data_IF_607642091890
#
_entry.id   IF_607642091890
#
_cell.length_a   1.000
_cell.length_b   1.000
_cell.length_c   1.000
_cell.angle_alpha   90.00
_cell.angle_beta   90.00
_cell.angle_gamma   90.00
#
_symmetry.space_group_name_H-M   'P 1'
#
loop_
_entity.id
_entity.type
_entity.pdbx_description
1 polymer ?
#
# COMPACT_ATOMS: atom_id res chain seq x y z
N UNK A 1 -35.29 30.60 -3.94
CA UNK A 1 -34.33 29.30 -4.47
C UNK A 1 -33.53 29.04 -3.74
N UNK A 2 -32.98 28.09 -3.08
CA UNK A 2 -31.61 27.77 -2.56
C UNK A 2 -30.26 27.53 -4.02
N UNK A 3 -29.25 28.34 -3.50
CA UNK A 3 -28.45 28.03 -4.73
C UNK A 3 -27.79 26.99 -4.74
N UNK A 4 -27.72 26.31 -5.86
CA UNK A 4 -26.97 24.64 -6.03
C UNK A 4 -25.55 25.18 -5.75
N UNK A 5 -25.07 24.25 -5.19
CA UNK A 5 -23.50 24.19 -4.91
C UNK A 5 -22.67 23.88 -6.19
N UNK A 6 -21.59 24.65 -6.68
CA UNK A 6 -20.82 24.26 -6.94
C UNK A 6 -19.84 23.11 -7.30
N UNK A 7 -19.26 22.33 -8.35
CA UNK A 7 -18.57 21.15 -8.08
C UNK A 7 -17.27 21.34 -6.79
N UNK A 8 -16.88 22.52 -6.53
CA UNK A 8 -16.07 22.62 -5.47
C UNK A 8 -16.61 22.35 -4.19
N UNK A 9 -17.41 22.89 -3.88
CA UNK A 9 -18.28 22.97 -2.39
C UNK A 9 -18.94 21.43 -2.28
N UNK A 10 -19.33 20.70 -3.13
CA UNK A 10 -19.58 18.97 -3.28
C UNK A 10 -18.72 18.54 -3.13
N UNK A 11 -17.58 18.61 -3.61
CA UNK A 11 -15.69 17.62 -3.22
C UNK A 11 -15.15 18.36 -2.15
N UNK A 12 -15.46 19.29 -1.30
CA UNK A 12 -15.21 19.92 -0.17
C UNK A 12 -15.71 19.43 1.20
N UNK A 13 -17.52 18.79 0.40
CA UNK A 13 -17.98 17.99 1.82
C UNK A 13 -17.28 16.97 2.84
N UNK A 14 -17.46 17.12 3.76
CA UNK A 14 -16.38 16.22 4.42
C UNK A 14 -17.90 14.42 4.24
N UNK A 15 -17.28 13.25 4.22
CA UNK A 15 -17.89 12.21 3.97
C UNK A 15 -17.56 11.51 5.00
N UNK A 16 -18.66 10.87 5.86
CA UNK A 16 -18.63 9.71 7.04
C UNK A 16 -18.66 8.60 5.95
N UNK A 17 -17.73 7.50 5.99
CA UNK A 17 -17.58 6.19 5.82
C UNK A 17 -18.30 5.05 6.45
N UNK A 18 -19.11 3.92 6.20
CA UNK A 18 -19.57 2.91 6.54
C UNK A 18 -19.28 2.82 8.54
N UNK A 19 -17.48 2.51 7.95
CA UNK A 19 -16.67 2.32 8.99
C UNK A 19 -16.52 2.91 9.77
N UNK A 20 -17.60 4.60 10.06
CA UNK A 20 -16.70 5.51 11.02
C UNK A 20 -15.52 6.64 10.80
N UNK A 21 -14.83 6.21 9.44
CA UNK A 21 -13.71 7.12 8.92
C UNK A 21 -14.46 8.30 8.36
N UNK A 22 -13.94 9.67 8.61
CA UNK A 22 -14.38 10.82 8.27
C UNK A 22 -13.37 11.64 6.88
N UNK A 23 -13.79 11.12 5.55
CA UNK A 23 -12.88 12.31 5.18
C UNK A 23 -13.09 13.31 5.23
N UNK A 24 -12.07 14.42 4.89
CA UNK A 24 -12.08 15.63 4.72
C UNK A 24 -13.21 16.40 3.85
N UNK A 25 -12.65 15.81 2.84
CA UNK A 25 -13.37 16.08 1.46
C UNK A 25 -13.24 14.75 0.46
N UNK A 26 -13.77 14.84 -0.62
CA UNK A 26 -14.24 13.69 -1.54
C UNK A 26 -13.30 13.30 -2.49
N UNK A 27 -11.60 13.98 -2.32
CA UNK A 27 -10.48 13.65 -3.01
C UNK A 27 -10.08 12.36 -2.22
N UNK A 28 -9.66 11.53 -2.83
CA UNK A 28 -8.62 10.44 -3.03
C UNK A 28 -7.37 9.98 -3.89
N UNK A 29 -6.32 9.64 -3.42
CA UNK A 29 -5.08 9.16 -3.38
C UNK A 29 -5.36 7.31 -3.74
N UNK A 30 -5.51 6.75 -5.06
CA UNK A 30 -5.66 5.54 -5.40
C UNK A 30 -4.58 5.03 -4.82
N UNK A 31 -4.56 3.87 -4.44
CA UNK A 31 -3.24 3.13 -4.07
C UNK A 31 -2.14 2.95 -4.91
N UNK A 32 -1.08 2.79 -5.37
CA UNK A 32 0.11 2.92 -6.33
C UNK A 32 0.59 2.07 -5.53
N UNK A 33 1.73 1.44 -7.05
CA UNK A 33 2.89 0.34 -6.95
C UNK A 33 4.01 1.33 -6.91
N UNK A 34 4.49 1.85 -6.01
CA UNK A 34 5.64 2.57 -6.52
C UNK A 34 6.76 2.20 -6.80
N UNK A 35 7.05 0.79 -6.42
CA UNK A 35 8.38 0.33 -6.95
C UNK A 35 9.61 0.76 -6.60
N UNK A 36 9.48 1.41 -4.79
CA UNK A 36 10.96 1.94 -4.41
C UNK A 36 11.58 1.07 -3.29
N UNK A 37 10.83 -0.09 -2.88
CA UNK A 37 11.29 -0.99 -2.03
C UNK A 37 12.45 -1.98 -2.13
N UNK A 38 13.44 -1.89 -1.36
CA UNK A 38 14.63 -2.81 -1.33
C UNK A 38 14.21 -3.77 -0.77
N UNK A 39 15.78 -5.19 -1.42
CA UNK A 39 15.54 -5.99 -1.08
C UNK A 39 16.52 -6.06 -0.20
N UNK A 40 16.58 -7.20 0.85
CA UNK A 40 15.95 -7.99 1.05
C UNK A 40 14.47 -8.38 1.88
N UNK A 41 14.19 -7.01 2.26
CA UNK A 41 13.00 -7.46 3.20
C UNK A 41 11.60 -6.40 2.56
N UNK A 42 12.29 -5.42 1.65
CA UNK A 42 11.41 -4.53 0.63
C UNK A 42 10.66 -3.67 1.95
N UNK A 43 10.58 -3.20 2.97
CA UNK A 43 10.19 -2.74 3.84
C UNK A 43 10.35 -0.83 3.06
N UNK A 44 9.15 -0.64 3.71
CA UNK A 44 8.76 1.10 3.21
C UNK A 44 10.61 1.99 3.40
N UNK A 45 10.48 2.68 1.80
CA UNK A 45 11.41 3.26 2.01
C UNK A 45 11.21 4.70 2.42
N UNK A 46 11.54 5.24 3.50
CA UNK A 46 11.31 6.28 4.49
C UNK A 46 11.30 7.58 3.75
N UNK A 47 13.03 7.31 3.33
CA UNK A 47 13.08 8.94 2.69
C UNK A 47 12.33 8.99 1.23
N UNK A 48 12.35 7.74 0.34
CA UNK A 48 11.42 8.38 -0.64
C UNK A 48 9.81 8.33 -0.22
N UNK A 49 9.61 7.86 0.31
CA UNK A 49 8.05 7.55 0.78
C UNK A 49 7.27 9.11 1.09
N UNK A 50 8.14 10.27 1.91
CA UNK A 50 8.03 11.31 2.62
C UNK A 50 6.27 11.80 2.13
N UNK A 51 6.05 11.58 0.72
CA UNK A 51 4.92 12.26 -0.09
C UNK A 51 4.05 10.73 -0.15
N UNK A 52 4.07 9.13 0.05
CA UNK A 52 3.62 8.52 -1.11
C UNK A 52 2.79 7.49 -0.30
N UNK A 53 1.64 7.05 -0.56
CA UNK A 53 0.98 6.13 0.12
C UNK A 53 0.30 4.97 -0.71
N UNK A 54 0.89 3.74 -0.57
CA UNK A 54 0.69 2.86 -1.34
C UNK A 54 0.10 1.47 -1.50
N UNK A 55 0.00 0.76 -1.67
CA UNK A 55 -0.75 -0.59 -2.00
C UNK A 55 0.74 -1.58 -1.31
N UNK A 56 0.26 -2.70 -0.34
CA UNK A 56 1.14 -3.40 0.42
C UNK A 56 1.05 -4.63 0.06
N UNK A 57 2.02 -5.41 -0.68
CA UNK A 57 2.25 -6.92 -0.56
C UNK A 57 1.63 -7.75 0.42
N UNK A 58 1.11 -8.80 0.77
CA UNK A 58 0.91 -9.81 2.30
C UNK A 58 2.15 -11.03 2.04
N UNK A 59 2.75 -11.70 0.67
CA UNK A 59 3.59 -12.65 0.66
C UNK A 59 4.71 -11.91 -0.42
N UNK A 60 5.73 -11.99 0.68
CA UNK A 60 7.28 -11.63 0.33
C UNK A 60 7.30 -12.46 -1.38
N UNK A 61 6.65 -13.76 -1.25
CA UNK A 61 7.21 -15.09 -2.68
C UNK A 61 6.55 -14.39 -3.63
N UNK A 62 5.25 -13.49 -3.49
CA UNK A 62 4.31 -13.34 -4.68
C UNK A 62 4.30 -12.04 -4.80
N UNK A 63 5.19 -11.39 -5.46
CA UNK A 63 5.58 -9.26 -5.41
C UNK A 63 4.76 -8.81 -6.87
N UNK A 64 3.73 -8.41 -6.84
CA UNK A 64 2.84 -7.94 -8.12
C UNK A 64 4.11 -7.21 -9.16
N UNK A 65 4.95 -6.45 -8.77
CA UNK A 65 6.22 -6.15 -9.85
C UNK A 65 7.60 -6.06 -8.52
N UNK A 66 9.12 -6.27 -8.64
CA UNK A 66 9.56 -5.98 -8.09
C UNK A 66 9.78 -4.34 -6.87
N UNK A 67 10.26 -4.60 -6.21
CA UNK A 67 10.19 -3.13 -5.55
C UNK A 67 8.36 -2.82 -4.78
N UNK A 68 8.10 -3.79 -4.58
CA UNK A 68 6.51 -2.86 -4.18
C UNK A 68 7.27 -3.78 -2.61
N UNK A 69 5.91 -2.78 -1.34
CA UNK A 69 6.86 -2.85 -0.24
C UNK A 69 5.50 -4.15 0.06
N UNK A 70 6.69 -5.26 1.37
CA UNK A 70 5.62 -6.04 1.52
C UNK A 70 5.93 -6.22 3.29
N UNK A 71 4.60 -6.96 3.81
CA UNK A 71 4.63 -7.59 5.06
C UNK A 71 5.69 -8.93 5.02
N UNK A 72 6.67 -8.87 5.84
CA UNK A 72 7.08 -10.23 6.14
C UNK A 72 7.22 -10.75 7.67
N UNK A 73 7.96 -12.02 7.75
CA UNK A 73 7.87 -12.35 9.39
C UNK A 73 8.32 -11.53 10.23
N UNK A 74 9.99 -10.48 9.46
CA UNK A 74 9.99 -9.93 10.14
C UNK A 74 9.73 -8.58 10.52
N UNK A 75 8.87 -7.79 9.78
CA UNK A 75 8.19 -7.10 9.84
C UNK A 75 7.73 -6.01 11.37
N UNK A 76 7.10 -7.12 12.17
CA UNK A 76 6.81 -6.89 13.89
C UNK A 76 8.12 -6.64 14.60
N UNK A 77 9.19 -6.89 14.48
CA UNK A 77 10.44 -7.09 15.05
C UNK A 77 11.46 -5.35 14.49
N UNK A 78 11.97 -4.80 15.54
CA UNK A 78 13.14 -3.78 15.37
C UNK A 78 14.15 -4.54 14.29
N UNK A 79 15.17 -3.22 13.09
CA UNK A 79 13.98 -2.24 12.91
C UNK A 79 13.02 -2.07 12.25
N UNK A 80 12.87 -3.17 11.69
CA UNK A 80 11.55 -2.94 10.55
C UNK A 80 10.40 -2.35 11.02
N UNK A 81 9.54 -2.41 12.16
CA UNK A 81 8.37 -2.52 12.83
C UNK A 81 8.71 -0.94 13.18
N UNK A 82 9.54 0.03 13.55
CA UNK A 82 10.12 1.28 13.77
C UNK A 82 9.71 2.05 12.32
N UNK A 83 10.40 1.46 10.72
CA UNK A 83 10.51 1.87 9.79
C UNK A 83 8.22 1.78 9.33
N UNK A 84 8.11 1.10 9.90
CA UNK A 84 6.59 0.85 9.51
C UNK A 84 5.98 1.89 10.16
N UNK A 85 5.89 2.06 11.71
CA UNK A 85 5.27 3.10 12.34
C UNK A 85 6.05 4.69 11.57
N UNK A 86 7.29 4.58 11.16
CA UNK A 86 7.47 6.27 11.06
C UNK A 86 6.82 6.61 9.32
N UNK A 87 6.38 5.71 9.21
CA UNK A 87 5.89 5.77 7.35
C UNK A 87 4.33 5.82 7.70
N UNK A 88 3.59 5.47 8.77
CA UNK A 88 2.55 5.58 9.12
C UNK A 88 1.94 7.05 9.67
N UNK A 89 3.20 7.29 10.21
CA UNK A 89 2.95 9.03 11.31
C UNK A 89 3.62 9.90 10.52
N UNK A 90 4.41 9.69 9.35
CA UNK A 90 4.24 10.60 7.99
C UNK A 90 3.10 10.54 6.90
N UNK A 91 2.65 9.76 7.11
CA UNK A 91 1.37 9.46 5.81
C UNK A 91 0.45 10.37 6.72
N UNK A 92 -0.24 9.88 7.84
CA UNK A 92 -0.91 10.65 8.64
C UNK A 92 -0.71 12.11 8.97
N UNK A 93 0.02 12.46 8.62
CA UNK A 93 0.92 13.86 9.03
C UNK A 93 -0.14 15.08 8.51
N UNK A 94 -0.73 16.00 9.36
CA UNK A 94 -1.67 17.00 8.51
C UNK A 94 -2.97 16.40 8.57
N UNK A 95 -3.40 15.22 9.11
CA UNK A 95 -4.51 15.05 9.42
C UNK A 95 -5.14 14.19 8.57
N UNK A 96 -4.68 13.76 7.19
CA UNK A 96 -5.01 12.96 6.77
C UNK A 96 -4.95 11.61 7.06
N UNK A 97 -6.52 10.81 6.53
CA UNK A 97 -6.57 9.71 6.86
C UNK A 97 -5.81 8.82 6.27
N UNK A 98 -4.88 7.65 6.59
CA UNK A 98 -4.20 6.97 5.75
C UNK A 98 -4.69 5.43 5.57
N UNK A 99 -4.84 5.16 4.53
CA UNK A 99 -6.17 3.77 4.06
C UNK A 99 -4.99 2.61 2.77
N UNK A 100 -4.78 1.91 3.53
CA UNK A 100 -3.70 1.05 2.87
C UNK A 100 -4.19 -0.45 2.37
N UNK A 101 -3.85 -0.45 0.85
CA UNK A 101 -4.64 -1.44 0.33
C UNK A 101 -3.77 -2.74 0.56
N UNK A 102 -4.35 -3.77 0.51
CA UNK A 102 -3.78 -5.05 0.91
C UNK A 102 -3.87 -5.53 0.01
N UNK A 103 -2.65 -6.63 -0.62
CA UNK A 103 -2.83 -7.07 -2.36
C UNK A 103 -2.03 -8.05 -1.79
N UNK A 104 -2.71 -9.45 -3.03
CA UNK A 104 -1.73 -10.53 -3.15
C UNK A 104 -1.82 -10.99 -4.87
N UNK A 105 -1.07 -10.95 -5.48
CA UNK A 105 -1.12 -10.49 -6.83
C UNK A 105 -0.92 -12.28 -7.16
N UNK A 106 -0.84 -13.55 -6.51
CA UNK A 106 -1.24 -14.80 -6.40
C UNK A 106 -0.67 -15.26 -7.84
N UNK A 107 -1.16 -15.77 -8.83
CA UNK A 107 -1.02 -16.54 -10.18
C UNK A 107 0.36 -15.16 -11.09
N UNK A 108 -0.51 -14.05 -11.20
CA UNK A 108 -0.23 -12.80 -11.47
C UNK A 108 1.52 -12.44 -11.14
N UNK A 109 1.98 -12.90 -10.15
CA UNK A 109 3.50 -12.28 -10.18
C UNK A 109 4.32 -12.87 -10.86
N UNK A 110 4.72 -12.00 -11.43
CA UNK A 110 6.07 -12.43 -12.49
C UNK A 110 7.03 -13.43 -11.91
N UNK A 111 7.77 -14.02 -12.53
CA UNK A 111 8.60 -14.99 -12.22
C UNK A 111 10.14 -14.06 -11.54
N UNK A 112 10.24 -14.01 -10.34
CA UNK A 112 11.65 -13.47 -10.03
C UNK A 112 11.12 -11.55 -9.42
N UNK A 113 9.99 -11.36 -9.41
CA UNK A 113 9.69 -10.56 -8.82
C UNK A 113 9.45 -10.48 -7.15
N UNK A 114 9.14 -11.71 -6.61
CA UNK A 114 9.23 -11.82 -5.05
C UNK A 114 11.02 -13.13 -5.16
N UNK A 115 10.26 -13.49 -3.96
CA UNK A 115 11.82 -14.53 -2.98
C UNK A 115 10.59 -16.13 -3.81
N UNK A 116 9.75 -16.10 -4.34
CA UNK A 116 9.42 -17.21 -4.95
C UNK A 116 11.09 -18.05 -5.95
N UNK A 117 11.32 -19.22 -5.55
CA UNK A 117 12.31 -19.66 -6.59
C UNK A 117 11.52 -20.53 -7.53
N UNK A 118 12.30 -20.78 -8.61
CA UNK A 118 11.87 -21.24 -9.52
C UNK A 118 11.42 -22.48 -9.35
N UNK A 119 11.57 -23.39 -8.71
CA UNK A 119 10.85 -24.68 -8.77
C UNK A 119 9.82 -24.71 -7.63
N UNK A 120 9.35 -23.93 -7.04
CA UNK A 120 8.36 -23.83 -6.34
C UNK A 120 6.89 -23.15 -7.62
N UNK A 121 7.93 -22.55 -8.55
CA UNK A 121 7.16 -21.20 -9.30
C UNK A 121 6.83 -22.35 -10.53
N UNK A 122 7.40 -23.59 -10.92
CA UNK A 122 6.46 -24.53 -12.00
C UNK A 122 5.73 -25.25 -11.44
N UNK A 123 5.60 -25.87 -9.93
CA UNK A 123 4.71 -26.48 -9.46
C UNK A 123 3.33 -25.71 -8.88
N UNK A 124 3.65 -24.79 -8.35
CA UNK A 124 2.39 -24.08 -8.78
C UNK A 124 1.36 -23.58 -10.19
N UNK A 125 2.59 -23.96 -11.16
CA UNK A 125 1.77 -23.98 -12.39
C UNK A 125 1.00 -24.80 -13.01
N UNK A 126 1.62 -26.28 -12.32
CA UNK A 126 1.01 -27.54 -12.79
C UNK A 126 -0.05 -28.38 -12.00
N UNK A 127 -0.35 -27.32 -11.58
CA UNK A 127 -1.08 -28.38 -10.31
C UNK A 127 -2.87 -28.47 -10.79
N UNK A 128 -2.86 -27.81 -11.70
CA UNK A 128 -4.05 -28.11 -12.46
C UNK A 128 -4.71 -28.90 -12.96
#
# INVERSE_FOLDING_TARGET
>A
MAKTPSPTEVLAEPLTLPCGLVLLNCLVKCPLQETLAEAPFYDPPIEKFKNLYGQFQIDIRFLSIEGDVVCHSASLSSPHFESWKEWAQIAQSGGTPCIVQLAHPGRMSPIGAGNLNLYEALLTVNSI
#
